data_IF_570425129988
#
_entry.id   IF_570425129988
#
_cell.length_a   1.000
_cell.length_b   1.000
_cell.length_c   1.000
_cell.angle_alpha   90.00
_cell.angle_beta   90.00
_cell.angle_gamma   90.00
#
_symmetry.space_group_name_H-M   'P 1'
#
loop_
_entity.id
_entity.type
_entity.pdbx_description
1 polymer ?
#
# COMPACT_ATOMS: atom_id res chain seq x y z
N UNK A 1 -34.78 -0.56 -5.67
CA UNK A 1 -34.03 0.08 -4.07
C UNK A 1 -33.48 -0.58 -3.30
N UNK A 2 -32.01 -0.37 -3.59
CA UNK A 2 -30.88 -0.83 -2.62
C UNK A 2 -30.84 -0.83 -1.26
N UNK A 3 -31.64 -2.07 -0.52
CA UNK A 3 -31.49 -1.72 1.03
C UNK A 3 -29.98 -1.45 1.98
N UNK A 4 -30.09 -0.30 2.46
CA UNK A 4 -29.25 -0.07 3.22
C UNK A 4 -28.19 -1.21 3.78
N UNK A 5 -26.66 -1.64 3.91
CA UNK A 5 -26.23 -2.67 4.77
C UNK A 5 -26.61 -2.49 6.22
N UNK A 6 -27.23 -3.72 6.83
CA UNK A 6 -27.73 -3.68 8.20
C UNK A 6 -26.59 -3.01 8.97
N UNK A 7 -27.11 -2.30 10.16
CA UNK A 7 -25.84 -1.94 11.17
C UNK A 7 -25.16 -2.95 12.08
N UNK A 8 -23.59 -2.84 11.96
CA UNK A 8 -23.09 -4.18 12.75
C UNK A 8 -23.81 -4.26 14.31
N UNK A 9 -23.61 -5.38 14.74
CA UNK A 9 -24.71 -5.85 15.67
C UNK A 9 -23.34 -5.32 16.98
N UNK A 10 -23.41 -5.43 18.33
CA UNK A 10 -21.79 -5.04 19.17
C UNK A 10 -21.45 -6.70 19.48
N UNK A 11 -22.37 -7.66 19.38
CA UNK A 11 -22.56 -9.36 19.77
C UNK A 11 -21.44 -9.17 18.44
N UNK A 12 -21.93 -9.23 17.18
CA UNK A 12 -20.82 -9.22 15.72
C UNK A 12 -19.10 -8.89 15.84
N UNK A 13 -19.17 -8.04 16.33
CA UNK A 13 -17.75 -7.44 17.26
C UNK A 13 -17.03 -8.07 17.86
N UNK A 14 -17.62 -8.15 18.92
CA UNK A 14 -16.67 -9.11 19.81
C UNK A 14 -17.24 -10.55 19.59
N UNK A 15 -17.47 -11.23 18.57
CA UNK A 15 -17.55 -12.67 17.99
C UNK A 15 -15.90 -12.43 17.51
N UNK A 16 -15.84 -11.25 16.10
CA UNK A 16 -14.38 -11.04 15.33
C UNK A 16 -13.24 -11.46 16.72
N UNK A 17 -13.32 -10.48 17.69
CA UNK A 17 -12.29 -10.36 19.26
C UNK A 17 -11.78 -11.30 19.60
N UNK A 18 -13.02 -12.53 19.75
CA UNK A 18 -12.75 -13.38 20.79
C UNK A 18 -12.19 -14.46 19.91
N UNK A 19 -12.27 -14.18 18.66
CA UNK A 19 -12.27 -15.69 18.44
C UNK A 19 -12.73 -17.07 18.00
N UNK A 20 -14.04 -16.86 18.21
CA UNK A 20 -15.06 -17.54 18.18
C UNK A 20 -15.71 -17.62 16.60
N UNK A 21 -15.06 -18.45 16.39
CA UNK A 21 -15.35 -18.99 14.45
C UNK A 21 -16.32 -19.70 14.07
N UNK A 22 -17.95 -19.94 15.05
CA UNK A 22 -19.07 -20.23 15.14
C UNK A 22 -20.25 -19.70 14.34
N UNK A 23 -20.04 -20.32 12.82
CA UNK A 23 -20.69 -19.94 11.86
C UNK A 23 -20.83 -18.87 10.77
N UNK A 24 -19.94 -18.76 10.57
CA UNK A 24 -19.94 -17.17 9.40
C UNK A 24 -20.47 -18.41 8.35
N UNK A 25 -21.10 -17.52 7.30
CA UNK A 25 -21.00 -18.05 5.69
C UNK A 25 -19.49 -17.62 5.16
N UNK A 26 -18.61 -18.71 4.85
CA UNK A 26 -17.42 -18.58 3.97
C UNK A 26 -17.94 -17.18 3.25
N UNK A 27 -16.95 -16.04 4.15
CA UNK A 27 -17.03 -15.03 3.04
C UNK A 27 -16.27 -14.87 1.62
N UNK A 28 -17.27 -15.11 0.47
CA UNK A 28 -16.86 -15.21 -0.57
C UNK A 28 -15.73 -14.66 -1.20
N UNK A 29 -14.86 -16.03 -1.34
CA UNK A 29 -13.47 -15.71 -1.53
C UNK A 29 -13.50 -15.03 -3.45
N UNK A 30 -14.29 -13.64 -3.80
CA UNK A 30 -14.38 -13.13 -4.86
C UNK A 30 -12.68 -12.49 -4.04
N UNK A 31 -11.76 -13.02 -4.47
CA UNK A 31 -10.43 -13.04 -4.13
C UNK A 31 -9.96 -11.47 -5.21
N UNK A 32 -10.23 -10.80 -4.62
CA UNK A 32 -9.55 -9.47 -5.28
C UNK A 32 -8.47 -10.06 -5.61
N UNK A 33 -8.72 -9.51 -7.34
CA UNK A 33 -7.22 -10.11 -8.03
C UNK A 33 -6.37 -9.26 -7.42
N UNK A 34 -4.96 -9.79 -7.05
CA UNK A 34 -4.21 -9.22 -6.38
C UNK A 34 -3.62 -8.40 -7.03
N UNK A 35 -3.40 -7.37 -6.58
CA UNK A 35 -3.20 -5.95 -7.02
C UNK A 35 -1.54 -6.03 -7.90
N UNK A 36 -2.19 -6.12 -9.21
CA UNK A 36 -1.35 -5.96 -10.03
C UNK A 36 0.15 -5.27 -9.91
N UNK A 37 0.93 -5.21 -8.91
CA UNK A 37 1.90 -3.90 -8.51
C UNK A 37 3.01 -4.29 -9.64
N UNK A 38 2.91 -3.22 -10.44
CA UNK A 38 4.19 -2.50 -11.49
C UNK A 38 4.96 -2.63 -11.20
N UNK A 39 6.53 -3.14 -11.03
CA UNK A 39 7.57 -2.48 -10.93
C UNK A 39 7.71 -1.15 -11.63
N UNK A 40 8.24 -0.40 -11.51
CA UNK A 40 8.61 1.45 -12.15
C UNK A 40 9.83 0.77 -12.03
N UNK A 41 11.27 1.61 -12.95
CA UNK A 41 12.69 1.90 -13.41
C UNK A 41 12.62 3.23 -12.74
N UNK A 42 11.77 4.07 -12.46
CA UNK A 42 11.80 5.62 -11.56
C UNK A 42 12.94 6.16 -11.15
N UNK A 43 13.19 4.85 -10.65
CA UNK A 43 14.58 5.25 -9.63
C UNK A 43 15.82 4.49 -9.67
N UNK A 44 16.01 3.48 -10.21
CA UNK A 44 16.87 3.22 -11.48
C UNK A 44 18.04 4.20 -11.29
N UNK A 45 19.52 3.73 -10.94
CA UNK A 45 20.68 4.13 -11.10
C UNK A 45 21.05 4.42 -12.30
N UNK A 46 21.22 5.44 -12.95
CA UNK A 46 21.43 5.96 -14.12
C UNK A 46 22.80 5.08 -14.65
N UNK A 47 23.10 4.27 -15.74
CA UNK A 47 24.67 2.95 -15.71
C UNK A 47 25.44 4.30 -15.83
N UNK A 48 25.62 5.32 -16.53
CA UNK A 48 26.74 6.44 -16.79
C UNK A 48 27.00 7.26 -15.31
N UNK A 49 26.19 7.23 -14.41
CA UNK A 49 26.41 7.53 -13.63
C UNK A 49 27.80 7.52 -12.73
N UNK A 50 28.59 7.79 -12.40
CA UNK A 50 30.38 7.81 -12.01
C UNK A 50 29.82 7.63 -10.23
N UNK A 51 29.17 7.48 -9.54
CA UNK A 51 28.97 7.25 -8.53
C UNK A 51 30.03 7.86 -7.24
N UNK A 52 30.39 8.99 -7.85
CA UNK A 52 31.28 9.54 -6.82
C UNK A 52 30.74 10.64 -6.22
N UNK A 53 30.80 11.05 -5.28
CA UNK A 53 30.52 11.62 -4.16
C UNK A 53 30.59 12.93 -4.29
N UNK A 54 29.94 14.16 -4.52
CA UNK A 54 30.13 15.64 -4.90
C UNK A 54 31.32 16.13 -3.66
N UNK A 55 32.55 16.42 -4.20
CA UNK A 55 33.80 16.99 -3.28
C UNK A 55 33.46 17.84 -2.60
N UNK A 56 32.48 18.97 -2.69
CA UNK A 56 32.03 19.69 -2.00
C UNK A 56 30.81 19.09 -1.31
N UNK A 57 29.75 19.40 -0.64
CA UNK A 57 28.28 19.79 -0.13
C UNK A 57 27.79 20.42 -1.00
N UNK A 58 26.62 20.18 -1.44
CA UNK A 58 25.95 21.61 -1.87
C UNK A 58 25.58 22.12 -0.79
N UNK A 59 25.81 23.38 -0.98
CA UNK A 59 24.96 24.54 -0.01
C UNK A 59 23.35 24.63 0.56
N UNK A 60 23.12 24.11 1.48
CA UNK A 60 21.40 24.11 1.89
C UNK A 60 20.74 25.36 1.22
N UNK A 61 19.98 24.61 0.33
CA UNK A 61 19.03 25.55 -0.47
C UNK A 61 19.48 25.45 -1.87
N UNK A 62 20.03 24.79 -2.58
CA UNK A 62 20.62 24.69 -3.82
C UNK A 62 19.74 23.94 -4.87
N UNK A 63 18.75 23.46 -5.08
CA UNK A 63 17.70 22.66 -6.36
C UNK A 63 18.83 22.42 -7.87
N UNK A 64 19.64 21.68 -7.76
CA UNK A 64 19.97 21.15 -9.58
C UNK A 64 18.89 21.19 -10.21
N UNK A 65 18.46 22.27 -10.97
CA UNK A 65 17.11 21.78 -12.07
C UNK A 65 18.30 21.33 -13.07
N UNK A 66 18.29 19.95 -13.47
CA UNK A 66 18.88 19.72 -15.15
C UNK A 66 17.88 20.14 -16.00
N UNK A 67 18.30 20.53 -16.77
CA UNK A 67 17.80 20.91 -18.26
C UNK A 67 17.88 19.58 -19.05
#
# INVERSE_FOLDING_TARGET
>A
MNQPPKPLSLASIHDVYSGATHNKPERSTEEKAAPAYRTTKQFARDPAHTGTAPTRPTAPNTRIRSR
#
